data_IF_595453118495
#
_entry.id   IF_595453118495
#
_cell.length_a   1.000
_cell.length_b   1.000
_cell.length_c   1.000
_cell.angle_alpha   90.00
_cell.angle_beta   90.00
_cell.angle_gamma   90.00
#
_symmetry.space_group_name_H-M   'P 1'
#
loop_
_entity.id
_entity.type
_entity.pdbx_description
1 polymer ?
#
# COMPACT_ATOMS: atom_id res chain seq x y z
N UNK A 1 -27.84 11.20 3.72
CA UNK A 1 -27.01 10.35 3.88
C UNK A 1 -26.22 10.75 2.21
N UNK A 2 -26.65 10.89 1.35
CA UNK A 2 -25.92 11.15 0.15
C UNK A 2 -25.09 12.38 0.08
N UNK A 3 -25.40 13.31 1.05
CA UNK A 3 -24.78 14.58 0.85
C UNK A 3 -23.73 15.00 1.82
N UNK A 4 -23.41 14.33 2.74
CA UNK A 4 -22.37 14.02 3.59
C UNK A 4 -21.03 13.03 2.74
N UNK A 5 -21.58 12.07 1.75
CA UNK A 5 -20.20 11.56 1.16
C UNK A 5 -19.79 12.55 -0.12
N UNK A 6 -20.71 13.52 -0.73
CA UNK A 6 -20.30 14.05 -1.41
C UNK A 6 -19.27 15.25 -1.04
N UNK A 7 -19.20 15.65 0.08
CA UNK A 7 -18.75 16.76 1.10
C UNK A 7 -17.15 16.33 1.05
N UNK A 8 -17.16 15.09 1.82
CA UNK A 8 -16.01 14.37 2.07
C UNK A 8 -14.85 14.16 0.87
N UNK A 9 -15.93 13.73 -0.38
CA UNK A 9 -15.18 13.03 -1.86
C UNK A 9 -14.63 14.52 -2.47
N UNK A 10 -15.63 15.61 -2.47
CA UNK A 10 -15.51 16.87 -2.89
C UNK A 10 -13.91 17.54 -1.71
N UNK A 11 -13.48 17.16 -0.71
CA UNK A 11 -12.28 17.34 -0.21
C UNK A 11 -11.32 16.99 -0.61
N UNK A 12 -11.31 15.27 -1.36
CA UNK A 12 -10.04 14.66 -1.59
C UNK A 12 -9.23 15.25 -3.03
N UNK A 13 -10.42 15.85 -3.61
CA UNK A 13 -10.25 16.10 -5.24
C UNK A 13 -8.92 17.04 -5.39
N UNK A 14 -8.29 17.44 -4.08
CA UNK A 14 -7.05 18.32 -4.04
C UNK A 14 -6.01 17.61 -3.71
N UNK A 15 -5.88 16.58 -4.19
CA UNK A 15 -4.24 15.80 -3.44
C UNK A 15 -3.79 16.04 -5.26
N UNK A 16 -2.40 16.79 -4.76
CA UNK A 16 -1.69 17.13 -5.60
C UNK A 16 -0.84 15.30 -6.26
N UNK A 17 -0.17 15.06 -7.27
CA UNK A 17 0.29 13.81 -7.84
C UNK A 17 0.80 13.01 -6.29
N UNK A 18 2.18 13.83 -6.10
CA UNK A 18 2.71 13.37 -4.58
C UNK A 18 2.10 13.25 -3.37
N UNK A 19 0.94 14.16 -2.93
CA UNK A 19 0.39 13.68 -1.78
C UNK A 19 -0.55 11.86 -1.96
N UNK A 20 -0.90 11.74 -3.55
CA UNK A 20 -1.25 10.80 -4.10
C UNK A 20 -0.51 9.48 -3.64
N UNK A 21 1.08 9.75 -4.46
CA UNK A 21 2.06 8.41 -3.91
C UNK A 21 1.98 8.11 -2.24
N UNK A 22 2.41 9.22 -1.85
CA UNK A 22 2.45 9.56 -0.22
C UNK A 22 1.26 8.57 0.25
N UNK A 23 0.11 8.88 -0.02
CA UNK A 23 -1.19 7.89 0.45
C UNK A 23 -0.37 6.33 0.05
N UNK A 24 -0.03 5.79 -1.01
CA UNK A 24 -0.13 4.36 -1.25
C UNK A 24 1.44 4.48 -0.51
N UNK A 25 1.98 5.41 -0.27
CA UNK A 25 3.47 4.25 0.60
C UNK A 25 2.62 4.41 1.61
N UNK A 26 2.16 5.05 2.58
CA UNK A 26 1.26 4.38 3.57
C UNK A 26 0.56 3.74 4.23
N UNK A 27 -0.26 3.27 2.71
CA UNK A 27 -1.09 2.29 2.57
C UNK A 27 -0.15 0.75 2.71
N UNK A 28 0.68 1.19 2.08
CA UNK A 28 2.00 -0.38 1.50
C UNK A 28 2.29 -0.63 2.94
N UNK A 29 2.99 0.72 3.75
CA UNK A 29 3.71 0.34 5.13
C UNK A 29 2.24 -0.27 5.99
N UNK A 30 1.18 0.23 5.82
CA UNK A 30 0.52 -0.33 6.64
C UNK A 30 0.48 -1.87 6.91
N UNK A 31 0.10 -2.20 5.59
CA UNK A 31 -0.51 -3.53 5.00
C UNK A 31 1.09 -4.91 5.33
N UNK A 32 1.80 -4.34 4.99
CA UNK A 32 3.29 -4.99 5.39
C UNK A 32 2.82 -5.14 6.78
N UNK A 33 3.28 -3.92 7.28
CA UNK A 33 3.63 -3.92 9.31
C UNK A 33 2.15 -5.70 9.37
N UNK A 34 0.91 -4.95 9.29
CA UNK A 34 -0.08 -6.07 9.37
C UNK A 34 -0.31 -7.01 8.80
N UNK A 35 0.75 -7.12 8.19
CA UNK A 35 0.75 -9.15 7.35
C UNK A 35 2.15 -9.62 8.17
N UNK A 36 3.06 -8.62 8.29
CA UNK A 36 4.58 -9.38 9.05
C UNK A 36 4.77 -9.39 10.60
N UNK A 37 3.36 -8.46 11.46
CA UNK A 37 3.42 -9.27 12.69
C UNK A 37 2.93 -10.15 13.40
N UNK A 38 1.66 -10.45 12.27
CA UNK A 38 1.20 -12.50 12.90
C UNK A 38 2.18 -12.89 11.76
N UNK A 39 3.17 -12.78 11.09
CA UNK A 39 4.14 -13.86 10.16
C UNK A 39 5.07 -14.12 11.62
N UNK A 40 5.51 -12.71 12.09
CA UNK A 40 6.50 -13.16 13.27
C UNK A 40 6.33 -13.87 14.69
N UNK A 41 4.51 -13.67 15.01
CA UNK A 41 4.10 -15.26 15.69
C UNK A 41 4.51 -16.12 15.51
N UNK A 42 4.18 -16.65 14.19
CA UNK A 42 3.66 -18.03 13.64
C UNK A 42 5.12 -18.57 13.38
N UNK A 43 6.05 -18.07 13.01
CA UNK A 43 7.25 -18.09 12.29
C UNK A 43 8.67 -18.26 13.28
N UNK A 44 8.14 -17.22 14.11
CA UNK A 44 9.35 -16.60 15.20
C UNK A 44 9.14 -16.92 16.88
N UNK A 45 8.12 -17.76 17.18
CA UNK A 45 7.43 -17.95 17.82
C UNK A 45 6.76 -16.46 18.85
N UNK A 46 6.84 -15.71 17.96
CA UNK A 46 6.60 -14.06 19.14
C UNK A 46 5.68 -14.34 20.43
N UNK A 47 5.10 -13.27 20.49
CA UNK A 47 3.78 -13.30 21.42
C UNK A 47 2.61 -13.19 20.60
N UNK A 48 1.27 -13.75 20.85
CA UNK A 48 0.14 -13.43 20.80
C UNK A 48 -0.31 -12.14 20.43
N UNK A 49 0.29 -11.20 21.73
CA UNK A 49 -0.12 -9.98 21.40
C UNK A 49 0.14 -9.42 20.18
N UNK A 50 1.31 -9.61 19.48
CA UNK A 50 1.36 -9.23 17.89
C UNK A 50 0.12 -8.93 17.25
N UNK A 51 -0.54 -9.72 17.37
CA UNK A 51 -1.79 -9.89 16.45
C UNK A 51 -3.06 -8.70 16.43
N UNK A 52 -3.05 -7.98 17.90
CA UNK A 52 -3.20 -7.07 18.03
C UNK A 52 -3.14 -5.49 17.24
N UNK A 53 -1.75 -5.48 17.10
CA UNK A 53 -1.29 -4.64 16.00
C UNK A 53 -1.48 -4.60 14.91
N UNK A 54 -1.05 -5.78 14.55
CA UNK A 54 -1.09 -6.46 13.22
C UNK A 54 -2.35 -6.07 12.89
N UNK A 55 -3.23 -6.56 13.73
CA UNK A 55 -4.89 -6.35 13.19
C UNK A 55 -5.43 -4.66 12.90
N UNK A 56 -4.97 -4.07 13.86
CA UNK A 56 -5.32 -2.26 14.12
C UNK A 56 -4.16 -1.75 12.43
N UNK A 57 -3.64 -2.31 12.29
CA UNK A 57 -2.82 -1.86 11.09
C UNK A 57 -3.55 -2.63 9.32
N UNK A 58 -4.08 -3.38 9.61
CA UNK A 58 -4.59 -4.09 8.53
C UNK A 58 -6.46 -3.04 8.37
N UNK A 59 -7.13 -3.04 9.71
CA UNK A 59 -7.66 -1.87 9.52
C UNK A 59 -7.44 -0.80 9.06
N UNK A 60 -6.59 0.18 9.35
CA UNK A 60 -5.71 1.24 9.15
C UNK A 60 -5.53 1.09 7.35
N UNK A 61 -4.77 -0.09 6.85
CA UNK A 61 -4.51 -0.22 5.40
C UNK A 61 -6.00 -0.12 4.75
N UNK A 62 -7.14 -0.84 5.24
CA UNK A 62 -8.46 -0.56 5.04
C UNK A 62 -9.06 0.47 4.69
N UNK A 63 -9.52 1.32 5.91
CA UNK A 63 -9.34 2.83 5.61
C UNK A 63 -8.72 3.44 4.76
N UNK A 64 -7.44 3.86 4.65
CA UNK A 64 -6.51 4.73 4.07
C UNK A 64 -6.85 3.98 2.19
N UNK A 65 -7.26 2.92 2.28
CA UNK A 65 -7.60 2.77 0.80
C UNK A 65 -8.84 3.43 0.32
N UNK A 66 -9.69 3.62 1.18
CA UNK A 66 -11.06 4.47 1.17
C UNK A 66 -11.23 5.96 0.50
N UNK A 67 -9.59 6.38 1.10
CA UNK A 67 -9.60 7.61 0.98
C UNK A 67 -9.30 7.97 -0.71
N UNK A 68 -9.13 7.13 -2.02
CA UNK A 68 -8.91 7.53 -3.14
C UNK A 68 -10.21 7.34 -3.86
N UNK A 69 -9.99 8.56 -4.13
CA UNK A 69 -11.24 9.25 -5.09
C UNK A 69 -11.72 8.12 -6.65
N UNK A 70 -10.83 7.00 -6.61
CA UNK A 70 -11.25 5.96 -8.35
C UNK A 70 -11.40 5.27 -7.86
N UNK A 71 -12.13 4.11 -8.89
CA UNK A 71 -12.25 2.89 -8.84
C UNK A 71 -12.05 2.00 -8.20
N UNK A 72 -11.82 1.15 -6.90
CA UNK A 72 -11.19 0.57 -6.24
C UNK A 72 -9.94 -0.54 -6.77
N UNK A 73 -10.42 -1.16 -8.08
CA UNK A 73 -9.36 -1.59 -8.96
C UNK A 73 -8.72 -1.12 -9.39
N UNK A 74 -8.86 0.00 -9.99
CA UNK A 74 -7.46 0.73 -10.28
C UNK A 74 -6.57 1.15 -8.90
N UNK A 75 -7.09 1.51 -8.17
CA UNK A 75 -6.57 2.15 -6.67
C UNK A 75 -6.03 0.61 -6.42
N UNK A 76 -6.32 -0.14 -6.09
CA UNK A 76 -5.62 -1.52 -6.19
C UNK A 76 -4.02 -1.78 -6.85
N UNK A 77 -4.73 -1.88 -8.01
CA UNK A 77 -3.31 -2.05 -9.26
C UNK A 77 -2.68 -1.08 -9.25
N UNK A 78 -2.65 0.02 -9.17
CA UNK A 78 -1.93 1.17 -8.97
C UNK A 78 -0.87 1.08 -7.68
N UNK A 79 -1.87 0.61 -6.47
CA UNK A 79 -0.70 0.70 -5.20
C UNK A 79 0.01 -0.59 -5.32
N UNK A 80 -0.42 -1.72 -6.03
CA UNK A 80 0.29 -3.15 -6.12
C UNK A 80 1.64 -2.73 -6.54
N UNK A 81 1.80 -1.66 -7.00
CA UNK A 81 3.77 -1.10 -7.91
C UNK A 81 4.22 -0.55 -6.94
N UNK A 82 3.36 0.01 -6.26
CA UNK A 82 4.06 0.57 -4.84
C UNK A 82 4.70 -0.23 -3.47
N UNK A 83 3.98 -1.26 -3.51
CA UNK A 83 3.54 -2.05 -2.87
C UNK A 83 4.86 -2.94 -2.54
N UNK A 84 5.01 -3.40 -4.17
CA UNK A 84 6.43 -3.91 -4.19
C UNK A 84 7.66 -3.54 -4.19
N UNK A 85 7.45 -1.80 -4.38
CA UNK A 85 8.71 -1.49 -4.05
C UNK A 85 9.35 -1.33 -2.53
N UNK A 86 8.03 -1.09 -1.91
CA UNK A 86 8.49 -1.26 -0.25
C UNK A 86 8.56 -2.22 0.39
N UNK A 87 8.23 -3.85 -0.28
CA UNK A 87 8.28 -5.00 0.14
C UNK A 87 9.75 -4.90 0.00
N UNK A 88 10.21 -4.83 -1.54
CA UNK A 88 11.66 -4.83 -1.44
C UNK A 88 12.48 -3.71 -0.62
N UNK A 89 12.42 -2.74 -0.33
CA UNK A 89 12.93 -1.97 0.73
C UNK A 89 12.90 -2.48 2.09
N UNK A 90 11.33 -3.34 2.31
CA UNK A 90 11.74 -3.70 3.73
C UNK A 90 12.64 -4.84 3.98
N UNK A 91 12.42 -5.68 2.88
CA UNK A 91 13.62 -6.69 2.97
C UNK A 91 15.10 -6.08 3.14
N UNK A 92 15.07 -5.17 2.30
CA UNK A 92 16.70 -4.82 2.76
C UNK A 92 16.51 -4.13 3.89
N UNK A 93 15.84 -3.33 4.39
CA UNK A 93 15.73 -2.77 6.17
C UNK A 93 16.03 -3.24 6.97
N UNK A 94 14.97 -3.86 7.17
CA UNK A 94 14.22 -5.09 8.36
C UNK A 94 14.77 -6.71 8.39
N UNK A 95 13.96 -7.45 6.88
CA UNK A 95 14.95 -8.32 6.96
C UNK A 95 16.44 -8.47 6.77
N UNK A 96 17.03 -7.22 6.55
CA UNK A 96 19.03 -7.43 6.84
C UNK A 96 19.35 -7.88 5.44
N UNK A 97 18.46 -8.67 4.27
CA UNK A 97 18.92 -9.43 3.34
C UNK A 97 18.94 -8.25 1.58
N UNK A 98 20.29 -8.20 1.13
CA UNK A 98 20.53 -7.60 -0.37
C UNK A 98 19.69 -7.81 -1.06
N UNK A 99 18.56 -6.74 -1.58
CA UNK A 99 18.54 -7.02 -2.84
C UNK A 99 19.11 -7.31 -4.22
N UNK A 100 18.68 -7.99 -4.67
CA UNK A 100 19.12 -8.24 -5.97
C UNK A 100 18.96 -8.17 -6.98
N UNK A 101 19.62 -8.04 -8.51
CA UNK A 101 19.80 -7.33 -9.89
C UNK A 101 18.32 -7.71 -10.20
N UNK A 102 17.80 -8.99 -9.76
CA UNK A 102 16.74 -9.52 -10.24
C UNK A 102 15.00 -9.17 -9.58
N UNK A 103 15.43 -8.69 -8.35
CA UNK A 103 14.74 -8.03 -7.29
C UNK A 103 14.21 -6.23 -8.09
N UNK A 104 15.78 -5.72 -8.38
CA UNK A 104 15.69 -4.24 -9.16
C UNK A 104 14.65 -4.54 -10.29
N UNK A 105 14.94 -5.50 -11.30
CA UNK A 105 13.95 -5.50 -12.23
C UNK A 105 12.60 -5.92 -12.14
N UNK A 106 12.20 -6.93 -11.54
CA UNK A 106 11.22 -7.06 -11.03
C UNK A 106 10.20 -5.57 -10.34
N UNK A 107 10.74 -5.06 -9.63
CA UNK A 107 9.95 -3.75 -9.35
C UNK A 107 10.42 -2.39 -10.22
N UNK A 108 10.97 -2.62 -11.07
CA UNK A 108 11.10 -1.56 -12.30
C UNK A 108 9.74 -2.32 -13.17
N UNK A 109 9.44 -3.41 -13.29
CA UNK A 109 8.39 -4.09 -14.08
C UNK A 109 6.90 -3.95 -13.72
N UNK A 110 6.75 -3.43 -12.22
CA UNK A 110 5.84 -3.67 -11.30
C UNK A 110 5.47 -2.09 -11.86
N UNK A 111 6.22 -1.08 -10.94
CA UNK A 111 6.33 0.13 -11.22
C UNK A 111 5.57 0.63 -12.51
N UNK A 112 6.39 0.19 -13.74
CA UNK A 112 5.78 0.00 -15.09
C UNK A 112 4.37 -0.43 -15.43
N UNK A 113 3.92 -1.18 -15.15
CA UNK A 113 2.57 -1.93 -15.16
C UNK A 113 1.84 -1.02 -14.38
N UNK A 114 1.98 -0.87 -13.15
CA UNK A 114 1.11 0.36 -12.21
C UNK A 114 1.00 1.74 -13.01
N UNK A 115 2.22 2.35 -13.46
CA UNK A 115 1.79 3.31 -14.03
C UNK A 115 0.99 3.58 -15.88
N UNK A 116 0.85 2.35 -16.14
CA UNK A 116 -0.07 2.48 -17.34
C UNK A 116 -1.28 2.56 -17.00
N UNK A 117 -1.51 1.79 -15.62
CA UNK A 117 -3.26 1.75 -15.10
C UNK A 117 -3.70 2.75 -14.10
N UNK A 118 -2.01 3.69 -13.46
CA UNK A 118 -2.66 4.67 -12.75
C UNK A 118 -2.87 6.45 -13.84
N UNK A 119 -1.91 6.12 -14.68
CA UNK A 119 -2.05 7.19 -15.65
C UNK A 119 -2.89 7.11 -16.93
N UNK A 120 -3.46 5.87 -17.20
CA UNK A 120 -4.58 5.39 -18.32
C UNK A 120 -5.31 6.54 -18.63
N UNK A 121 -5.70 7.33 -20.42
CA UNK A 121 -6.67 8.17 -20.58
C UNK A 121 -7.65 7.98 -19.79
N UNK A 122 -8.82 9.00 -19.08
CA UNK A 122 -9.90 8.91 -19.24
C UNK A 122 -10.45 9.46 -20.30
N UNK A 123 -10.72 8.17 -21.52
CA UNK A 123 -12.07 8.73 -22.12
C UNK A 123 -13.19 8.55 -21.44
#
# INVERSE_FOLDING_TARGET
MREHAACCYANTHRLSTMKTLLLYTLTAIAEILGCYLPWRWLKEGGSVWLLVPGALSLALFAWLLTLHGTAAGRVYAAYGGVYVAVAIAWLWCVDKVRPTLWDAAGVAVTLAGMAIIAFQPRV
#
